data_IF_567444328770
#
_entry.id   IF_567444328770
#
_cell.length_a   1.000
_cell.length_b   1.000
_cell.length_c   1.000
_cell.angle_alpha   90.00
_cell.angle_beta   90.00
_cell.angle_gamma   90.00
#
_symmetry.space_group_name_H-M   'P 1'
#
loop_
_entity.id
_entity.type
_entity.pdbx_description
1 polymer ?
#
# COMPACT_ATOMS: atom_id res chain seq x y z
N UNK A 1 -23.76 8.75 -3.44
CA UNK A 1 -23.59 7.98 -4.70
C UNK A 1 -22.22 7.34 -4.75
N UNK A 2 -21.93 6.47 -3.75
CA UNK A 2 -20.65 5.79 -3.69
C UNK A 2 -19.56 6.82 -3.62
N UNK A 3 -19.75 7.86 -2.78
CA UNK A 3 -18.75 8.91 -2.65
C UNK A 3 -17.49 8.28 -2.11
N UNK A 4 -17.63 7.46 -1.04
CA UNK A 4 -16.50 6.80 -0.45
C UNK A 4 -16.87 5.35 -0.35
N UNK A 5 -15.99 4.45 -0.84
CA UNK A 5 -16.30 3.04 -0.77
C UNK A 5 -15.05 2.31 -0.36
N UNK A 6 -15.17 1.45 0.68
CA UNK A 6 -14.05 0.67 1.14
C UNK A 6 -14.42 -0.77 1.00
N UNK A 7 -13.54 -1.57 0.36
CA UNK A 7 -13.81 -2.98 0.20
C UNK A 7 -12.63 -3.69 0.77
N UNK A 8 -12.89 -4.61 1.74
CA UNK A 8 -11.81 -5.35 2.35
C UNK A 8 -12.22 -6.80 2.37
N UNK A 9 -11.22 -7.70 2.35
CA UNK A 9 -11.53 -9.11 2.38
C UNK A 9 -10.26 -9.82 2.76
N UNK A 10 -10.30 -10.58 3.89
CA UNK A 10 -9.13 -11.30 4.36
C UNK A 10 -7.99 -10.32 4.51
N UNK A 11 -8.26 -9.16 5.13
CA UNK A 11 -7.23 -8.17 5.28
C UNK A 11 -7.47 -7.44 6.57
N UNK A 12 -6.42 -6.76 7.07
CA UNK A 12 -6.54 -6.00 8.28
C UNK A 12 -7.11 -4.67 7.92
N UNK A 13 -7.40 -3.83 8.93
CA UNK A 13 -7.97 -2.52 8.67
C UNK A 13 -6.95 -1.66 7.98
N UNK A 14 -7.46 -0.62 7.28
CA UNK A 14 -6.59 0.28 6.56
C UNK A 14 -6.39 1.47 7.45
N UNK A 15 -5.11 1.82 7.71
CA UNK A 15 -4.81 2.92 8.58
C UNK A 15 -4.45 4.11 7.73
N UNK A 16 -5.30 5.16 7.76
CA UNK A 16 -5.02 6.35 7.00
C UNK A 16 -4.88 7.45 8.00
N UNK A 17 -3.69 8.08 8.02
CA UNK A 17 -3.46 9.16 8.96
C UNK A 17 -2.01 9.09 9.35
N UNK A 18 -1.63 9.83 10.40
CA UNK A 18 -0.26 9.82 10.85
C UNK A 18 -0.23 9.31 12.25
N UNK A 19 0.89 8.64 12.62
CA UNK A 19 1.06 8.09 13.95
C UNK A 19 0.05 7.00 14.19
N UNK A 20 -0.25 6.21 13.13
CA UNK A 20 -1.20 5.13 13.26
C UNK A 20 -0.45 3.86 12.98
N UNK A 21 -0.62 2.83 13.84
CA UNK A 21 0.08 1.60 13.63
C UNK A 21 -0.78 0.50 14.15
N UNK A 22 -0.52 -0.74 13.69
CA UNK A 22 -1.29 -1.88 14.14
C UNK A 22 -0.40 -3.07 14.04
N UNK A 23 -0.47 -3.96 15.06
CA UNK A 23 0.34 -5.15 15.06
C UNK A 23 -0.56 -6.29 14.70
N UNK A 24 -0.13 -7.13 13.72
CA UNK A 24 -0.94 -8.24 13.32
C UNK A 24 -0.17 -9.50 13.62
N UNK A 25 -0.77 -10.39 14.43
CA UNK A 25 -0.09 -11.61 14.78
C UNK A 25 -0.81 -12.22 15.99
N UNK B 1 -18.74 11.04 -6.24
CA UNK B 1 -18.80 9.88 -7.18
C UNK B 1 -17.46 9.19 -7.25
N UNK B 2 -17.25 8.18 -6.38
CA UNK B 2 -16.01 7.44 -6.35
C UNK B 2 -14.87 8.40 -6.09
N UNK B 3 -15.08 9.36 -5.15
CA UNK B 3 -14.04 10.31 -4.83
C UNK B 3 -12.90 9.55 -4.22
N UNK B 4 -13.21 8.65 -3.27
CA UNK B 4 -12.20 7.86 -2.62
C UNK B 4 -12.63 6.44 -2.73
N UNK B 5 -11.77 5.55 -3.26
CA UNK B 5 -12.15 4.17 -3.39
C UNK B 5 -10.96 3.31 -3.08
N UNK B 6 -11.14 2.40 -2.09
CA UNK B 6 -10.07 1.49 -1.71
C UNK B 6 -10.61 0.11 -1.89
N UNK B 7 -9.94 -0.69 -2.75
CA UNK B 7 -10.38 -2.05 -2.96
C UNK B 7 -9.21 -2.94 -2.72
N UNK B 8 -9.30 -3.84 -1.73
CA UNK B 8 -8.20 -4.72 -1.45
C UNK B 8 -8.74 -6.10 -1.18
N UNK B 9 -7.98 -7.14 -1.60
CA UNK B 9 -8.39 -8.51 -1.38
C UNK B 9 -7.17 -9.32 -1.08
N UNK B 10 -7.22 -10.12 0.03
CA UNK B 10 -6.10 -10.97 0.40
C UNK B 10 -4.85 -10.14 0.48
N UNK B 11 -4.88 -9.05 1.26
CA UNK B 11 -3.72 -8.19 1.35
C UNK B 11 -3.58 -7.74 2.77
N UNK B 12 -2.39 -7.19 3.09
CA UNK B 12 -2.15 -6.67 4.40
C UNK B 12 -2.74 -5.28 4.43
N UNK B 13 -2.78 -4.66 5.63
CA UNK B 13 -3.34 -3.33 5.73
C UNK B 13 -2.44 -2.37 5.00
N UNK B 14 -3.04 -1.27 4.51
CA UNK B 14 -2.29 -0.28 3.78
C UNK B 14 -2.07 0.86 4.72
N UNK B 15 -0.78 1.24 4.94
CA UNK B 15 -0.49 2.31 5.84
C UNK B 15 -0.05 3.49 5.02
N UNK B 16 -0.87 4.56 5.02
CA UNK B 16 -0.53 5.74 4.26
C UNK B 16 -0.38 6.86 5.24
N UNK B 17 0.84 7.45 5.32
CA UNK B 17 1.07 8.52 6.25
C UNK B 17 2.48 8.36 6.73
N UNK B 18 2.87 9.16 7.74
CA UNK B 18 4.22 9.08 8.26
C UNK B 18 4.17 8.48 9.63
N UNK B 19 5.27 7.77 9.99
CA UNK B 19 5.37 7.13 11.30
C UNK B 19 4.31 6.08 11.42
N UNK B 20 4.07 5.32 10.32
CA UNK B 20 3.07 4.29 10.35
C UNK B 20 3.77 2.99 10.06
N UNK B 21 3.44 1.92 10.79
CA UNK B 21 4.11 0.66 10.55
C UNK B 21 3.16 -0.45 10.90
N UNK B 22 3.43 -1.66 10.36
CA UNK B 22 2.58 -2.78 10.64
C UNK B 22 3.45 -4.00 10.59
N UNK B 23 3.34 -4.87 11.61
CA UNK B 23 4.12 -6.09 11.63
C UNK B 23 3.15 -7.20 11.35
N UNK B 24 3.48 -8.08 10.36
CA UNK B 24 2.61 -9.17 10.03
C UNK B 24 3.40 -10.43 10.20
N UNK B 25 2.87 -11.36 11.02
CA UNK B 25 3.56 -12.61 11.24
C UNK B 25 2.58 -13.60 11.85
N UNK C 1 -13.74 13.08 -8.24
CA UNK C 1 -13.91 12.02 -9.26
C UNK C 1 -12.65 11.21 -9.39
N UNK C 2 -12.58 10.08 -8.65
CA UNK C 2 -11.42 9.21 -8.69
C UNK C 2 -10.21 10.00 -8.27
N UNK C 3 -10.36 10.85 -7.23
CA UNK C 3 -9.24 11.64 -6.77
C UNK C 3 -8.21 10.71 -6.20
N UNK C 4 -8.67 9.74 -5.37
CA UNK C 4 -7.78 8.79 -4.77
C UNK C 4 -8.33 7.43 -5.07
N UNK C 5 -7.51 6.55 -5.70
CA UNK C 5 -8.01 5.23 -6.01
C UNK C 5 -6.89 4.25 -5.79
N UNK C 6 -7.13 3.25 -4.91
CA UNK C 6 -6.15 2.24 -4.65
C UNK C 6 -6.81 0.91 -4.86
N UNK C 7 -6.32 0.13 -5.85
CA UNK C 7 -6.89 -1.17 -6.11
C UNK C 7 -5.76 -2.15 -6.17
N UNK C 8 -5.79 -3.17 -5.29
CA UNK C 8 -4.73 -4.15 -5.29
C UNK C 8 -5.34 -5.51 -5.09
N UNK C 9 -4.71 -6.56 -5.66
CA UNK C 9 -5.22 -7.89 -5.51
C UNK C 9 -4.05 -8.82 -5.31
N UNK C 10 -4.16 -9.72 -4.29
CA UNK C 10 -3.12 -10.71 -4.02
C UNK C 10 -1.79 -10.01 -3.88
N UNK C 11 -1.72 -8.96 -3.05
CA UNK C 11 -0.47 -8.26 -2.88
C UNK C 11 -0.43 -7.73 -1.50
N UNK C 12 0.77 -7.30 -1.04
CA UNK C 12 0.89 -6.75 0.28
C UNK C 12 0.45 -5.31 0.20
N UNK C 13 0.30 -4.65 1.36
CA UNK C 13 -0.13 -3.28 1.38
C UNK C 13 0.97 -2.41 0.85
N UNK C 14 0.60 -1.18 0.43
CA UNK C 14 1.56 -0.25 -0.11
C UNK C 14 1.84 0.75 0.97
N UNK C 15 3.11 0.85 1.40
CA UNK C 15 3.46 1.78 2.45
C UNK C 15 4.04 3.01 1.80
N UNK C 16 3.32 4.14 1.94
CA UNK C 16 3.78 5.39 1.37
C UNK C 16 3.99 6.32 2.51
N UNK C 17 5.23 6.80 2.69
CA UNK C 17 5.53 7.71 3.76
C UNK C 17 6.95 7.47 4.16
N UNK C 18 7.40 8.16 5.23
CA UNK C 18 8.76 8.00 5.68
C UNK C 18 8.75 7.24 6.98
N UNK C 19 9.80 6.40 7.18
CA UNK C 19 9.93 5.61 8.39
C UNK C 19 8.78 4.65 8.49
N UNK C 20 8.39 4.04 7.34
CA UNK C 20 7.31 3.10 7.33
C UNK C 20 7.90 1.78 6.93
N UNK C 21 7.56 0.70 7.66
CA UNK C 21 8.12 -0.58 7.31
C UNK C 21 7.10 -1.63 7.59
N UNK C 22 7.25 -2.81 6.95
CA UNK C 22 6.32 -3.88 7.15
C UNK C 22 7.06 -5.16 6.99
N UNK C 23 6.85 -6.10 7.94
CA UNK C 23 7.51 -7.38 7.86
C UNK C 23 6.45 -8.35 7.44
N UNK C 24 6.75 -9.16 6.40
CA UNK C 24 5.78 -10.13 5.92
C UNK C 24 6.45 -11.47 5.93
N UNK C 25 5.83 -12.46 6.58
CA UNK C 25 6.43 -13.77 6.62
C UNK C 25 5.46 -14.70 7.37
N UNK D 1 -8.62 14.79 -9.89
CA UNK D 1 -8.93 13.86 -11.01
C UNK D 1 -7.77 12.93 -11.26
N UNK D 2 -7.82 11.73 -10.65
CA UNK D 2 -6.76 10.74 -10.81
C UNK D 2 -5.46 11.34 -10.34
N UNK D 3 -5.50 12.09 -9.22
CA UNK D 3 -4.30 12.69 -8.69
C UNK D 3 -3.38 11.59 -8.26
N UNK D 4 -3.93 10.60 -7.52
CA UNK D 4 -3.13 9.49 -7.05
C UNK D 4 -3.86 8.24 -7.46
N UNK D 5 -3.17 7.34 -8.20
CA UNK D 5 -3.82 6.12 -8.62
C UNK D 5 -2.80 5.02 -8.56
N UNK D 6 -3.11 3.95 -7.79
CA UNK D 6 -2.21 2.82 -7.68
C UNK D 6 -2.99 1.59 -8.04
N UNK D 7 -2.56 0.88 -9.09
CA UNK D 7 -3.25 -0.34 -9.48
C UNK D 7 -2.18 -1.37 -9.71
N UNK D 8 -2.24 -2.49 -8.96
CA UNK D 8 -1.25 -3.52 -9.13
C UNK D 8 -1.96 -4.85 -9.01
N UNK D 9 -1.41 -5.90 -9.69
CA UNK D 9 -2.03 -7.20 -9.62
C UNK D 9 -0.94 -8.23 -9.45
N UNK D 10 -1.10 -9.12 -8.43
CA UNK D 10 -0.16 -10.20 -8.20
C UNK D 10 1.24 -9.65 -8.12
N UNK D 11 1.47 -8.65 -7.25
CA UNK D 11 2.78 -8.06 -7.16
C UNK D 11 3.08 -7.81 -5.71
N UNK D 12 4.35 -7.47 -5.42
CA UNK D 12 4.72 -7.15 -4.06
C UNK D 12 4.31 -5.73 -3.82
N UNK D 13 4.34 -5.30 -2.54
CA UNK D 13 3.98 -3.93 -2.23
C UNK D 13 5.07 -3.03 -2.71
N UNK D 14 4.72 -1.75 -2.93
CA UNK D 14 5.68 -0.78 -3.39
C UNK D 14 5.95 0.13 -2.23
N UNK D 15 7.22 0.20 -1.79
CA UNK D 15 7.55 1.05 -0.67
C UNK D 15 8.23 2.27 -1.21
N UNK D 16 7.59 3.45 -0.99
CA UNK D 16 8.16 4.69 -1.45
C UNK D 16 8.37 5.54 -0.23
N UNK D 17 9.64 5.92 0.02
CA UNK D 17 9.93 6.73 1.17
C UNK D 17 11.34 6.42 1.56
N UNK D 18 11.76 6.90 2.75
CA UNK D 18 13.10 6.66 3.21
C UNK D 18 13.05 5.70 4.37
N UNK D 19 14.04 4.77 4.43
CA UNK D 19 14.13 3.80 5.49
C UNK D 19 12.91 2.92 5.47
N UNK D 20 12.47 2.51 4.25
CA UNK D 20 11.32 1.66 4.15
C UNK D 20 11.81 0.34 3.59
N UNK D 21 11.36 -0.79 4.17
CA UNK D 21 11.83 -2.07 3.68
C UNK D 21 10.73 -3.06 3.86
N UNK D 22 10.81 -4.19 3.10
CA UNK D 22 9.80 -5.21 3.20
C UNK D 22 10.43 -6.50 2.75
N UNK D 23 10.12 -7.61 3.46
CA UNK D 23 10.66 -8.89 3.08
C UNK D 23 9.51 -9.69 2.53
N UNK D 24 9.73 -10.37 1.38
CA UNK D 24 8.67 -11.14 0.79
C UNK D 24 9.14 -12.57 0.73
N UNK D 25 8.37 -13.49 1.34
CA UNK D 25 8.75 -14.87 1.31
C UNK D 25 7.77 -15.65 2.18
N UNK E 1 -3.33 15.93 -11.68
CA UNK E 1 -3.70 15.19 -12.93
C UNK E 1 -2.68 14.14 -13.24
N UNK E 2 -2.88 12.92 -12.69
CA UNK E 2 -1.96 11.81 -12.92
C UNK E 2 -0.60 12.19 -12.42
N UNK E 3 -0.55 12.90 -11.27
CA UNK E 3 0.72 13.31 -10.71
C UNK E 3 1.46 12.07 -10.29
N UNK E 4 0.76 11.13 -9.61
CA UNK E 4 1.39 9.92 -9.16
C UNK E 4 0.58 8.78 -9.72
N UNK E 5 1.22 7.92 -10.54
CA UNK E 5 0.51 6.81 -11.10
C UNK E 5 1.52 5.72 -11.38
N UNK E 6 1.29 4.54 -10.79
CA UNK E 6 2.19 3.43 -11.01
C UNK E 6 1.32 2.23 -11.30
N UNK E 7 1.69 1.45 -12.34
CA UNK E 7 0.94 0.28 -12.68
C UNK E 7 1.90 -0.80 -13.06
N UNK E 8 1.76 -1.99 -12.42
CA UNK E 8 2.64 -3.09 -12.74
C UNK E 8 1.79 -4.33 -12.75
N UNK E 9 2.20 -5.36 -13.53
CA UNK E 9 1.42 -6.57 -13.61
C UNK E 9 2.34 -7.75 -13.48
N UNK E 10 2.06 -8.63 -12.49
CA UNK E 10 2.83 -9.84 -12.29
C UNK E 10 4.31 -9.53 -12.22
N UNK E 11 4.72 -8.55 -11.40
CA UNK E 11 6.12 -8.24 -11.30
C UNK E 11 6.37 -7.72 -9.92
N UNK E 12 7.65 -7.67 -9.52
CA UNK E 12 7.99 -7.18 -8.20
C UNK E 12 7.80 -5.69 -8.19
N UNK E 13 7.67 -5.11 -6.97
CA UNK E 13 7.50 -3.69 -6.86
C UNK E 13 8.84 -3.04 -6.99
N UNK E 14 8.84 -1.69 -7.11
CA UNK E 14 10.08 -0.97 -7.24
C UNK E 14 10.21 -0.12 -6.02
N UNK E 15 11.34 -0.25 -5.31
CA UNK E 15 11.55 0.53 -4.10
C UNK E 15 12.30 1.76 -4.49
N UNK E 16 11.71 2.93 -4.19
CA UNK E 16 12.36 4.18 -4.52
C UNK E 16 12.58 4.90 -3.22
N UNK E 17 13.86 5.19 -2.90
CA UNK E 17 14.16 5.88 -1.67
C UNK E 17 15.55 5.53 -1.28
N UNK E 18 15.92 5.86 -0.02
CA UNK E 18 17.25 5.58 0.45
C UNK E 18 17.14 4.53 1.52
N UNK E 19 18.13 3.59 1.52
CA UNK E 19 18.16 2.51 2.49
C UNK E 19 16.93 1.66 2.36
N UNK E 20 16.48 1.44 1.11
CA UNK E 20 15.30 0.63 0.89
C UNK E 20 15.76 -0.63 0.22
N UNK E 21 15.19 -1.78 0.62
CA UNK E 21 15.58 -3.03 0.02
C UNK E 21 14.42 -3.97 0.12
N UNK E 22 14.42 -5.02 -0.73
CA UNK E 22 13.34 -5.97 -0.70
C UNK E 22 13.89 -7.29 -1.15
N UNK E 23 13.59 -8.36 -0.39
CA UNK E 23 14.05 -9.67 -0.74
C UNK E 23 12.84 -10.43 -1.22
N UNK E 24 12.93 -11.03 -2.42
CA UNK E 24 11.82 -11.78 -2.94
C UNK E 24 12.30 -13.16 -3.23
N UNK E 25 11.60 -14.18 -2.68
CA UNK E 25 12.01 -15.54 -2.91
C UNK E 25 10.81 -16.44 -2.61
#
# INVERSE_FOLDING_TARGET
DDLIKYTIFNSSGIQIGNHNYMDVG
DDLIKYTIFNSSGIQIGNHNYMDVG
DDLIKYTIFNSSGIQIGNHNYMDVG
DDLIKYTIFNSSGIQIGNHNYMDVG
DDLIKYTIFNSSGIQIGNHNYMDVG
#
